data_IF_051793207954
#
_entry.id   IF_051793207954
#
_cell.length_a   1.000
_cell.length_b   1.000
_cell.length_c   1.000
_cell.angle_alpha   90.00
_cell.angle_beta   90.00
_cell.angle_gamma   90.00
#
_symmetry.space_group_name_H-M   'P 1'
#
loop_
_entity.id
_entity.type
_entity.pdbx_description
1 polymer ?
#
# COMPACT_ATOMS: atom_id res chain seq x y z
N UNK A 1 -56.57 -6.99 -47.85
CA UNK A 1 -55.15 -6.61 -48.15
C UNK A 1 -53.99 -6.59 -47.43
N UNK A 2 -53.15 -7.68 -47.52
CA UNK A 2 -52.16 -7.81 -46.03
C UNK A 2 -50.67 -7.99 -47.25
N UNK A 3 -50.80 -5.97 -47.32
CA UNK A 3 -48.31 -5.92 -47.14
C UNK A 3 -48.04 -6.46 -47.05
N UNK A 4 -47.14 -7.55 -47.39
CA UNK A 4 -45.99 -8.31 -46.53
C UNK A 4 -44.98 -7.38 -46.50
N UNK A 5 -44.92 -7.02 -44.95
CA UNK A 5 -43.00 -5.97 -45.10
C UNK A 5 -41.79 -7.23 -45.36
N UNK A 6 -41.33 -7.13 -46.51
CA UNK A 6 -40.24 -7.78 -47.32
C UNK A 6 -39.09 -6.98 -46.87
N UNK A 7 -39.03 -6.39 -46.33
CA UNK A 7 -37.68 -5.31 -45.37
C UNK A 7 -36.58 -5.90 -44.45
N UNK A 8 -37.40 -6.72 -43.17
CA UNK A 8 -36.44 -7.58 -42.20
C UNK A 8 -35.64 -8.49 -42.43
N UNK A 9 -35.38 -9.02 -43.42
CA UNK A 9 -34.53 -9.71 -43.61
C UNK A 9 -33.16 -9.48 -43.26
N UNK A 10 -32.72 -8.46 -43.87
CA UNK A 10 -31.33 -7.76 -43.77
C UNK A 10 -30.93 -6.63 -43.09
N UNK A 11 -31.75 -6.03 -42.39
CA UNK A 11 -30.89 -5.08 -40.64
C UNK A 11 -31.44 -6.21 -39.24
N UNK A 12 -32.02 -7.09 -39.31
CA UNK A 12 -31.77 -8.08 -38.05
C UNK A 12 -30.40 -8.70 -37.96
N UNK A 13 -29.82 -9.22 -38.93
CA UNK A 13 -28.31 -10.26 -39.03
C UNK A 13 -27.44 -9.27 -38.79
N UNK A 14 -27.24 -8.35 -39.82
CA UNK A 14 -26.17 -7.16 -39.15
C UNK A 14 -26.42 -6.23 -37.89
N UNK A 15 -27.65 -6.11 -37.33
CA UNK A 15 -27.87 -5.43 -36.47
C UNK A 15 -27.39 -6.25 -34.95
N UNK A 16 -27.40 -7.88 -34.93
CA UNK A 16 -26.93 -8.60 -34.24
C UNK A 16 -25.59 -8.99 -33.97
N UNK A 17 -25.44 -8.60 -35.16
CA UNK A 17 -23.27 -8.49 -35.38
C UNK A 17 -23.19 -7.52 -34.53
N UNK A 18 -23.74 -6.28 -34.59
CA UNK A 18 -23.38 -4.93 -34.26
C UNK A 18 -23.81 -5.40 -32.61
N UNK A 19 -24.35 -5.22 -32.32
CA UNK A 19 -24.78 -5.50 -31.11
C UNK A 19 -24.28 -6.48 -30.52
N UNK A 20 -23.29 -7.76 -30.55
CA UNK A 20 -22.75 -8.32 -30.02
C UNK A 20 -21.24 -8.06 -30.35
N UNK A 21 -21.17 -7.01 -31.29
CA UNK A 21 -19.72 -6.25 -31.40
C UNK A 21 -19.74 -5.19 -29.90
N UNK A 22 -20.67 -4.31 -29.95
CA UNK A 22 -20.94 -3.77 -28.92
C UNK A 22 -20.69 -4.24 -27.73
N UNK A 23 -21.48 -5.15 -27.41
CA UNK A 23 -21.83 -6.10 -25.99
C UNK A 23 -19.97 -6.38 -25.74
N UNK A 24 -19.40 -6.89 -26.79
CA UNK A 24 -18.10 -7.25 -26.42
C UNK A 24 -17.00 -6.65 -25.93
N UNK A 25 -17.07 -5.01 -27.07
CA UNK A 25 -16.07 -4.07 -26.38
C UNK A 25 -16.48 -3.46 -25.27
N UNK A 26 -18.11 -3.56 -24.53
CA UNK A 26 -18.35 -2.99 -22.95
C UNK A 26 -17.91 -3.96 -22.07
N UNK A 27 -18.24 -4.96 -22.22
CA UNK A 27 -17.28 -6.19 -21.27
C UNK A 27 -16.15 -5.78 -21.14
N UNK A 28 -15.36 -5.83 -22.35
CA UNK A 28 -13.82 -5.95 -21.90
C UNK A 28 -13.01 -4.44 -21.08
N UNK A 29 -13.67 -3.29 -21.59
CA UNK A 29 -13.89 -2.31 -21.37
C UNK A 29 -13.60 -2.54 -19.77
N UNK A 30 -14.94 -3.00 -19.24
CA UNK A 30 -15.41 -2.95 -18.06
C UNK A 30 -14.42 -3.79 -17.03
N UNK A 31 -14.10 -5.22 -17.88
CA UNK A 31 -12.90 -5.99 -17.50
C UNK A 31 -11.44 -4.99 -16.70
N UNK A 32 -10.94 -4.80 -17.77
CA UNK A 32 -9.76 -3.62 -17.51
C UNK A 32 -10.25 -2.28 -16.43
N UNK A 33 -11.00 -1.68 -16.57
CA UNK A 33 -11.49 -0.98 -15.55
C UNK A 33 -11.41 -1.98 -14.03
N UNK A 34 -11.92 -3.08 -13.93
CA UNK A 34 -12.03 -3.86 -12.83
C UNK A 34 -10.66 -4.29 -12.63
N UNK A 35 -10.19 -4.75 -12.99
CA UNK A 35 -8.60 -4.60 -13.34
C UNK A 35 -7.13 -4.05 -12.61
N UNK A 36 -7.45 -2.80 -13.07
CA UNK A 36 -7.22 -1.46 -12.22
C UNK A 36 -7.56 -0.88 -11.39
N UNK A 37 -8.92 -0.70 -10.73
CA UNK A 37 -9.43 -0.67 -9.92
C UNK A 37 -9.40 -1.62 -8.18
N UNK A 38 -8.91 -2.58 -8.98
CA UNK A 38 -8.67 -3.75 -7.76
C UNK A 38 -7.17 -3.30 -7.39
N UNK A 39 -6.12 -3.42 -8.74
CA UNK A 39 -4.85 -3.16 -8.09
C UNK A 39 -4.46 -1.61 -7.21
N UNK A 40 -5.08 -0.68 -7.37
CA UNK A 40 -5.52 0.69 -6.77
C UNK A 40 -5.46 0.33 -5.46
N UNK A 41 -6.70 -0.09 -5.13
CA UNK A 41 -7.01 -0.76 -4.32
C UNK A 41 -6.57 -1.53 -2.98
N UNK A 42 -5.62 -2.24 -3.61
CA UNK A 42 -4.71 -3.12 -2.81
C UNK A 42 -2.78 -2.46 -2.89
N UNK A 43 -2.67 -1.40 -3.80
CA UNK A 43 -1.97 -0.57 -3.31
C UNK A 43 -2.34 0.78 -2.22
N UNK A 44 -3.44 1.05 -2.13
CA UNK A 44 -3.44 2.15 -1.11
C UNK A 44 -4.24 1.39 0.29
N UNK A 45 -4.21 -0.22 0.08
CA UNK A 45 -4.04 -1.15 1.51
C UNK A 45 -2.94 -1.58 2.09
N UNK A 46 -1.94 -1.53 0.85
CA UNK A 46 -0.35 -1.87 1.49
C UNK A 46 -0.19 -0.43 1.88
N UNK A 47 -0.35 0.79 1.58
CA UNK A 47 -0.01 2.19 2.03
C UNK A 47 -0.20 2.24 3.72
N UNK A 48 -1.95 1.96 3.63
CA UNK A 48 -2.26 2.27 5.44
C UNK A 48 -1.90 1.02 5.88
N UNK A 49 -1.08 -0.07 5.69
CA UNK A 49 -0.33 -1.03 6.48
C UNK A 49 0.79 -0.48 6.94
N UNK A 50 1.94 0.31 5.97
CA UNK A 50 2.68 0.73 6.06
C UNK A 50 3.03 1.82 7.52
N UNK A 51 1.62 2.92 7.58
CA UNK A 51 1.75 3.45 8.61
C UNK A 51 1.80 2.64 9.95
N UNK A 52 0.91 1.19 9.71
CA UNK A 52 0.29 0.84 10.99
C UNK A 52 2.15 0.13 11.61
N UNK A 53 2.96 -0.67 10.39
CA UNK A 53 4.07 -1.32 10.57
C UNK A 53 5.00 0.09 11.09
N UNK A 54 5.25 1.20 10.54
CA UNK A 54 5.96 2.29 11.01
C UNK A 54 5.80 2.30 12.59
N UNK A 55 4.28 3.09 12.45
CA UNK A 55 3.90 3.03 13.86
C UNK A 55 4.26 2.19 14.96
N UNK A 56 4.08 0.72 14.99
CA UNK A 56 4.25 -0.64 15.36
C UNK A 56 6.21 -0.27 16.21
N UNK A 57 6.95 -0.21 15.18
CA UNK A 57 8.15 0.13 14.91
C UNK A 57 8.72 0.84 16.03
N UNK A 58 7.74 2.27 15.90
CA UNK A 58 8.00 3.24 16.64
C UNK A 58 7.43 3.03 18.27
N UNK A 59 6.67 2.20 18.37
CA UNK A 59 6.18 1.92 19.83
C UNK A 59 6.98 0.61 20.43
N UNK A 60 8.13 -0.31 19.58
CA UNK A 60 8.88 -1.28 19.81
C UNK A 60 10.22 -0.07 20.74
N UNK A 61 10.34 0.82 19.67
CA UNK A 61 11.70 1.88 19.77
C UNK A 61 11.53 2.14 21.11
N UNK A 62 9.87 2.87 21.39
CA UNK A 62 9.76 3.72 22.79
C UNK A 62 9.96 2.33 23.94
N UNK A 63 9.76 1.09 24.15
CA UNK A 63 9.48 0.31 24.70
C UNK A 63 11.26 -0.56 25.15
N UNK A 64 11.79 -0.17 24.04
CA UNK A 64 13.59 -0.65 24.29
C UNK A 64 14.14 0.10 24.97
N UNK A 65 14.13 1.77 24.27
CA UNK A 65 14.70 2.92 24.97
C UNK A 65 14.20 3.00 26.35
N UNK A 66 12.93 2.51 26.86
CA UNK A 66 12.71 2.40 28.14
C UNK A 66 13.37 2.52 29.63
N UNK A 67 13.92 1.07 29.41
CA UNK A 67 15.27 0.38 30.33
C UNK A 67 16.87 1.35 30.34
N UNK A 68 16.55 2.26 29.22
CA UNK A 68 18.27 2.78 28.53
C UNK A 68 18.74 4.11 29.66
N UNK A 69 19.93 3.89 29.56
CA UNK A 69 20.94 5.21 30.45
C UNK A 69 21.73 5.49 29.17
N UNK A 70 21.87 7.04 30.05
CA UNK A 70 22.56 7.74 29.22
C UNK A 70 23.91 7.10 28.75
N UNK A 71 24.00 7.39 27.41
CA UNK A 71 25.28 7.13 26.62
C UNK A 71 25.51 5.08 26.27
N UNK A 72 24.44 4.24 27.03
CA UNK A 72 23.96 3.05 26.84
C UNK A 72 23.83 3.01 25.22
N UNK A 73 22.95 1.64 25.43
CA UNK A 73 22.36 1.31 23.71
C UNK A 73 21.13 0.58 24.22
N UNK A 74 20.78 0.45 23.31
CA UNK A 74 18.86 -0.58 23.15
C UNK A 74 18.95 -0.97 21.97
N UNK A 75 18.09 -2.16 22.43
CA UNK A 75 17.81 -2.99 20.98
C UNK A 75 16.75 -2.81 21.12
N UNK A 76 15.83 -2.78 19.34
CA UNK A 76 14.81 -2.51 19.07
C UNK A 76 14.76 -4.18 18.40
N UNK A 77 13.32 -5.09 19.17
CA UNK A 77 12.98 -6.14 18.32
C UNK A 77 11.61 -5.91 17.97
N UNK A 78 11.05 -6.15 16.74
CA UNK A 78 10.23 -5.95 15.67
C UNK A 78 10.32 -7.25 14.85
N UNK A 79 9.40 -7.58 14.39
CA UNK A 79 9.32 -8.25 13.53
C UNK A 79 7.78 -7.99 12.13
N UNK A 80 8.28 -7.32 11.12
CA UNK A 80 7.13 -6.62 10.51
C UNK A 80 6.28 -7.86 9.78
N UNK A 81 5.64 -7.41 9.60
CA UNK A 81 4.72 -8.60 8.51
C UNK A 81 5.55 -8.88 7.01
N UNK A 82 5.08 -10.19 6.45
CA UNK A 82 5.42 -10.54 6.03
C UNK A 82 5.13 -9.68 4.00
N UNK A 83 6.79 -9.75 3.27
CA UNK A 83 6.35 -8.20 2.46
C UNK A 83 6.89 -7.26 2.90
N UNK A 84 6.89 -6.72 4.09
CA UNK A 84 7.49 -5.22 4.34
C UNK A 84 9.16 -5.60 4.77
N UNK A 85 9.38 -4.35 4.58
CA UNK A 85 11.16 -3.93 4.50
C UNK A 85 10.87 -3.02 5.92
N UNK A 86 11.74 -3.14 6.42
CA UNK A 86 12.05 -2.38 7.42
C UNK A 86 13.42 -1.90 7.83
N UNK A 87 14.16 -0.87 7.60
CA UNK A 87 15.44 -0.35 7.67
C UNK A 87 15.20 0.86 8.89
N UNK A 88 16.07 1.21 9.36
CA UNK A 88 16.85 2.13 10.43
C UNK A 88 18.23 2.72 10.58
N UNK A 89 17.64 4.05 10.01
CA UNK A 89 19.08 4.87 10.20
C UNK A 89 18.75 5.95 11.71
N UNK A 90 20.33 5.77 12.09
CA UNK A 90 20.79 4.81 12.54
C UNK A 90 20.60 3.44 13.00
N UNK A 91 21.49 2.85 12.58
CA UNK A 91 21.08 1.38 13.17
C UNK A 91 21.55 1.14 14.58
N UNK A 92 20.38 1.30 15.45
CA UNK A 92 20.56 0.74 17.14
C UNK A 92 21.08 1.68 17.07
N UNK A 93 19.71 2.56 18.24
CA UNK A 93 20.32 3.86 18.56
C UNK A 93 20.82 4.13 19.99
N UNK A 94 21.99 4.91 20.03
CA UNK A 94 22.74 4.97 21.21
C UNK A 94 21.72 6.04 21.85
N UNK A 95 21.56 5.96 23.58
CA UNK A 95 20.89 6.67 24.26
C UNK A 95 21.50 7.48 24.60
N UNK A 96 20.52 9.01 24.26
CA UNK A 96 21.07 10.41 24.08
C UNK A 96 21.37 10.62 25.99
N UNK A 97 21.92 11.87 26.06
CA UNK A 97 22.39 12.19 27.24
C UNK A 97 21.42 13.05 27.58
N UNK A 98 21.43 13.05 29.28
CA UNK A 98 19.86 14.13 29.57
C UNK A 98 19.07 14.82 29.05
N UNK A 99 19.93 15.53 28.38
CA UNK A 99 19.39 16.79 27.69
C UNK A 99 19.22 16.70 26.21
N UNK A 100 19.67 15.80 25.95
CA UNK A 100 19.51 15.61 24.53
C UNK A 100 18.84 14.63 23.90
N UNK A 101 18.35 14.54 22.75
CA UNK A 101 17.16 13.68 21.51
C UNK A 101 18.21 12.92 20.74
N UNK A 102 18.29 11.84 20.22
CA UNK A 102 18.70 11.56 18.92
C UNK A 102 17.23 11.34 18.15
N UNK A 103 17.38 11.49 16.98
CA UNK A 103 16.78 11.60 16.06
C UNK A 103 16.79 10.38 15.20
N UNK A 104 15.92 9.53 14.79
CA UNK A 104 16.11 8.27 13.95
C UNK A 104 15.41 8.35 12.62
N UNK A 105 15.37 7.61 11.54
CA UNK A 105 14.75 7.61 10.45
C UNK A 105 14.46 6.30 10.37
N UNK A 106 13.18 5.80 10.20
CA UNK A 106 12.33 4.72 9.75
C UNK A 106 12.00 4.48 8.44
N UNK A 107 12.40 3.58 7.32
CA UNK A 107 12.20 3.67 6.29
C UNK A 107 11.13 2.03 6.74
N UNK A 108 10.06 2.19 5.69
CA UNK A 108 9.11 1.44 5.50
C UNK A 108 8.96 0.65 4.15
N UNK A 109 9.63 -0.23 3.13
CA UNK A 109 9.36 -0.94 1.96
C UNK A 109 7.81 -1.61 2.06
N UNK A 110 7.24 -1.17 1.09
CA UNK A 110 6.18 -1.70 0.53
C UNK A 110 6.10 -2.97 -0.18
N UNK A 111 4.93 -3.59 0.03
CA UNK A 111 5.36 -5.08 -1.06
C UNK A 111 5.54 -4.75 -2.77
N UNK A 112 4.88 -3.17 -2.93
CA UNK A 112 4.76 -2.88 -3.88
C UNK A 112 6.12 -1.48 -4.31
N UNK A 113 7.14 -2.25 -3.66
CA UNK A 113 8.41 -1.33 -4.27
C UNK A 113 8.26 0.22 -3.21
N UNK A 114 6.96 0.53 -3.18
CA UNK A 114 6.95 1.83 -2.75
C UNK A 114 7.63 2.05 -1.09
N UNK A 115 8.58 3.10 -0.64
CA UNK A 115 9.01 3.72 0.81
C UNK A 115 8.59 4.81 0.80
N UNK A 116 7.99 4.33 2.70
CA UNK A 116 7.43 5.54 3.26
C UNK A 116 8.77 5.87 4.21
N UNK A 117 8.82 6.95 5.05
CA UNK A 117 9.83 7.12 5.92
C UNK A 117 9.05 8.15 6.78
N UNK A 118 9.77 7.87 8.31
CA UNK A 118 9.18 8.55 9.56
C UNK A 118 10.22 8.82 10.21
N UNK A 119 10.34 10.22 10.90
CA UNK A 119 11.11 10.46 11.42
C UNK A 119 10.83 10.20 12.91
N UNK A 120 11.49 9.70 14.56
CA UNK A 120 11.03 10.04 15.87
C UNK A 120 12.39 10.19 16.46
N UNK A 121 11.83 11.24 17.25
CA UNK A 121 13.05 11.27 18.32
C UNK A 121 12.93 10.51 19.44
N UNK A 122 14.13 10.10 19.88
CA UNK A 122 14.34 9.01 21.30
C UNK A 122 15.11 10.13 22.09
N UNK A 123 14.25 9.94 23.59
CA UNK A 123 14.98 10.72 24.70
C UNK A 123 15.56 9.54 26.02
N UNK A 124 16.42 9.66 26.70
CA UNK A 124 16.43 8.84 27.85
C UNK A 124 15.44 9.18 28.87
N UNK A 125 14.44 8.41 29.38
CA UNK A 125 13.67 8.54 30.61
C UNK A 125 14.30 9.07 31.86
#
# INVERSE_FOLDING_TARGET
>A
MHQRTLRDAGETLVEIVITIVIVSLAVTALIAGLGTAAGAAKAHKDLALSDTVMRNYAEATKRAAATCTPGGTYNVVYTPPTNFGVSVSPDGGVCPALDATQALLISVTTPVGVTKTMQIKVRTP
#
